data_IF_381596040549
#
_entry.id   IF_381596040549
#
_cell.length_a   1.000
_cell.length_b   1.000
_cell.length_c   1.000
_cell.angle_alpha   90.00
_cell.angle_beta   90.00
_cell.angle_gamma   90.00
#
_symmetry.space_group_name_H-M   'P 1'
#
loop_
_entity.id
_entity.type
_entity.pdbx_description
1 polymer ?
#
# COMPACT_ATOMS: atom_id res chain seq x y z
N UNK A 1 68.95 13.25 26.69
CA UNK A 1 68.89 11.88 25.39
C UNK A 1 68.25 12.15 24.53
N UNK A 2 69.06 12.03 23.13
CA UNK A 2 69.30 12.46 22.02
C UNK A 2 67.87 11.75 21.00
N UNK A 3 67.37 12.13 19.81
CA UNK A 3 67.43 13.38 19.28
C UNK A 3 66.31 13.14 18.12
N UNK A 4 65.92 13.86 17.57
CA UNK A 4 64.71 14.25 16.69
C UNK A 4 64.96 13.31 15.19
N UNK A 5 63.68 13.30 14.21
CA UNK A 5 64.00 12.76 12.94
C UNK A 5 63.11 13.58 11.85
N UNK A 6 63.55 14.53 11.50
CA UNK A 6 63.43 15.15 10.40
C UNK A 6 63.33 13.73 9.02
N UNK A 7 62.49 13.90 8.48
CA UNK A 7 63.14 13.07 6.91
C UNK A 7 61.65 14.18 6.09
N UNK A 8 62.71 14.63 4.79
CA UNK A 8 62.04 15.33 4.04
C UNK A 8 61.68 14.38 2.45
N UNK A 9 60.55 15.28 1.91
CA UNK A 9 59.90 15.20 0.53
C UNK A 9 60.94 14.14 -0.37
N UNK A 10 59.73 13.79 -1.12
CA UNK A 10 59.83 13.75 -2.98
C UNK A 10 58.42 13.22 -3.50
N UNK A 11 57.60 13.86 -3.93
CA UNK A 11 57.69 13.94 -5.46
C UNK A 11 57.02 12.84 -6.38
N UNK A 12 55.86 12.61 -6.53
CA UNK A 12 55.46 13.17 -8.09
C UNK A 12 53.79 12.91 -8.15
N UNK A 13 53.84 13.90 -9.05
CA UNK A 13 52.38 13.65 -9.47
C UNK A 13 51.95 13.47 -10.79
N UNK A 14 50.69 13.64 -11.69
CA UNK A 14 49.97 12.76 -11.48
C UNK A 14 49.20 11.53 -12.61
N UNK A 15 48.50 10.85 -12.82
CA UNK A 15 48.49 10.05 -13.67
C UNK A 15 47.27 10.69 -15.02
N UNK A 16 47.63 11.17 -15.98
CA UNK A 16 46.66 11.48 -17.19
C UNK A 16 45.57 10.56 -17.07
N UNK A 17 44.48 11.03 -17.81
CA UNK A 17 43.44 9.93 -18.09
C UNK A 17 43.83 10.82 -19.57
N UNK A 18 44.15 9.95 -20.43
CA UNK A 18 43.94 10.05 -22.39
C UNK A 18 42.46 10.56 -22.54
N UNK A 19 42.71 12.10 -23.68
CA UNK A 19 41.56 12.33 -24.33
C UNK A 19 41.45 11.33 -25.75
N UNK A 20 40.65 10.82 -25.67
CA UNK A 20 40.15 10.48 -27.03
C UNK A 20 38.90 11.52 -27.82
N UNK A 21 39.08 11.75 -28.52
CA UNK A 21 38.54 12.62 -29.46
C UNK A 21 37.89 11.73 -30.72
N UNK A 22 36.66 11.76 -31.31
CA UNK A 22 35.91 11.32 -31.98
C UNK A 22 34.75 11.75 -32.36
N UNK A 23 34.24 12.10 -33.21
CA UNK A 23 33.21 13.26 -33.66
C UNK A 23 32.08 11.99 -34.16
N UNK A 24 30.72 12.84 -33.64
CA UNK A 24 29.74 12.66 -34.50
C UNK A 24 28.45 13.46 -34.39
N UNK A 25 28.47 14.40 -34.74
CA UNK A 25 27.23 15.81 -34.42
C UNK A 25 26.14 15.45 -35.52
N UNK A 26 25.01 14.95 -34.65
CA UNK A 26 23.59 14.43 -35.33
C UNK A 26 22.69 15.51 -35.27
N UNK A 27 22.74 16.45 -35.53
CA UNK A 27 21.54 16.84 -35.39
C UNK A 27 19.99 16.56 -35.35
N UNK A 28 19.40 16.28 -34.16
CA UNK A 28 17.84 15.37 -34.56
C UNK A 28 17.00 16.70 -33.69
N UNK A 29 16.31 17.71 -34.86
CA UNK A 29 15.40 18.75 -34.83
C UNK A 29 14.07 18.23 -34.09
N UNK A 30 14.01 19.24 -32.87
CA UNK A 30 12.49 18.99 -32.11
C UNK A 30 11.41 19.27 -33.36
N UNK A 31 10.76 18.38 -33.67
CA UNK A 31 9.70 18.56 -34.26
C UNK A 31 8.74 17.34 -34.66
N UNK A 32 8.14 16.20 -33.75
CA UNK A 32 7.21 15.16 -33.87
C UNK A 32 7.16 14.79 -32.10
N UNK A 33 5.73 15.71 -31.46
CA UNK A 33 5.28 14.99 -30.80
C UNK A 33 3.98 15.52 -30.26
N UNK A 34 3.10 15.95 -31.54
CA UNK A 34 1.89 15.68 -31.66
C UNK A 34 0.85 14.85 -32.70
N UNK A 35 0.60 13.86 -32.53
CA UNK A 35 -0.40 13.16 -33.34
C UNK A 35 -0.18 11.36 -32.80
N UNK A 36 -0.64 11.27 -32.24
CA UNK A 36 -1.57 10.00 -32.16
C UNK A 36 -2.04 9.61 -30.50
N UNK A 37 -3.15 9.99 -30.23
CA UNK A 37 -4.44 9.73 -29.43
C UNK A 37 -5.80 10.23 -29.31
N UNK A 38 -6.02 9.49 -30.94
CA UNK A 38 -7.36 9.64 -31.11
C UNK A 38 -8.05 8.58 -32.21
N UNK A 39 -7.67 7.59 -31.10
CA UNK A 39 -8.98 6.01 -31.59
C UNK A 39 -8.73 4.67 -31.40
N UNK A 40 -9.01 4.97 -29.90
CA UNK A 40 -9.32 3.77 -28.69
C UNK A 40 -10.86 4.02 -28.30
N UNK A 41 -12.15 4.37 -28.82
CA UNK A 41 -13.38 4.31 -28.41
C UNK A 41 -14.08 4.39 -29.20
N UNK A 42 -13.78 3.21 -29.51
CA UNK A 42 -14.81 2.30 -30.38
C UNK A 42 -15.05 0.87 -30.48
N UNK A 43 -14.77 0.29 -29.27
CA UNK A 43 -14.88 -1.00 -29.39
C UNK A 43 -15.25 -1.76 -28.04
N UNK A 44 -16.56 -1.31 -27.64
CA UNK A 44 -17.55 -1.31 -26.72
C UNK A 44 -18.61 -1.43 -26.53
N UNK A 45 -18.67 -1.43 -27.98
CA UNK A 45 -20.32 -1.12 -28.41
C UNK A 45 -20.67 -1.85 -29.50
N UNK A 46 -20.52 -3.52 -29.33
CA UNK A 46 -20.96 -4.38 -30.54
C UNK A 46 -20.38 -5.74 -29.96
N UNK A 47 -21.51 -6.22 -28.47
CA UNK A 47 -21.38 -7.95 -28.35
C UNK A 47 -22.94 -7.47 -27.05
N UNK A 48 -23.82 -7.31 -27.50
CA UNK A 48 -25.41 -7.90 -27.25
C UNK A 48 -26.73 -7.58 -28.13
N UNK A 49 -26.56 -8.78 -28.91
CA UNK A 49 -28.08 -9.33 -29.71
C UNK A 49 -27.61 -10.31 -30.75
N UNK A 50 -27.32 -11.77 -30.31
CA UNK A 50 -28.21 -12.77 -30.95
C UNK A 50 -27.69 -14.13 -29.65
N UNK A 51 -28.77 -14.47 -29.64
CA UNK A 51 -29.09 -16.18 -29.32
C UNK A 51 -30.29 -16.31 -28.71
N UNK A 52 -31.58 -16.05 -29.61
CA UNK A 52 -32.71 -16.93 -29.50
C UNK A 52 -33.13 -17.88 -30.65
N UNK A 53 -32.63 -19.05 -30.00
CA UNK A 53 -32.98 -19.76 -30.91
C UNK A 53 -34.11 -21.48 -29.78
N UNK A 54 -34.90 -21.76 -30.27
CA UNK A 54 -35.41 -22.95 -29.63
C UNK A 54 -34.70 -24.57 -30.01
N UNK A 55 -34.61 -25.10 -29.23
CA UNK A 55 -34.52 -26.63 -29.29
C UNK A 55 -35.50 -27.27 -29.01
N UNK A 56 -36.57 -27.61 -29.29
CA UNK A 56 -37.64 -29.01 -29.30
C UNK A 56 -37.07 -30.32 -29.32
N UNK A 57 -37.25 -30.87 -28.54
CA UNK A 57 -36.86 -32.07 -28.99
C UNK A 57 -37.66 -33.36 -27.71
N UNK A 58 -38.52 -34.43 -27.78
CA UNK A 58 -39.78 -34.94 -27.39
C UNK A 58 -39.77 -35.92 -25.91
N UNK A 59 -40.79 -35.68 -25.10
CA UNK A 59 -40.77 -36.94 -24.21
C UNK A 59 -41.30 -37.80 -25.02
N UNK A 60 -40.79 -39.41 -24.79
CA UNK A 60 -41.39 -40.30 -25.02
C UNK A 60 -41.54 -41.41 -23.52
N UNK A 61 -42.56 -40.94 -23.32
CA UNK A 61 -43.06 -42.41 -22.22
C UNK A 61 -43.50 -43.35 -22.90
N UNK A 62 -43.19 -44.59 -21.66
CA UNK A 62 -43.86 -46.10 -21.13
C UNK A 62 -43.19 -47.12 -20.82
N UNK A 63 -43.47 -48.03 -20.02
CA UNK A 63 -43.49 -48.46 -19.03
C UNK A 63 -42.82 -49.56 -18.43
N UNK A 64 -43.16 -50.13 -16.98
CA UNK A 64 -43.26 -51.50 -16.06
C UNK A 64 -41.72 -51.78 -15.73
N UNK A 65 -42.38 -51.75 -14.30
CA UNK A 65 -42.08 -52.85 -13.45
C UNK A 65 -40.33 -53.60 -12.94
N UNK A 66 -40.06 -53.51 -12.06
CA UNK A 66 -39.86 -54.37 -11.00
C UNK A 66 -39.08 -53.82 -9.77
N UNK A 67 -39.77 -53.56 -8.28
CA UNK A 67 -39.41 -54.20 -7.61
C UNK A 67 -38.91 -54.25 -6.42
N UNK A 68 -37.87 -53.85 -5.84
CA UNK A 68 -38.17 -53.98 -4.51
C UNK A 68 -37.44 -53.19 -3.45
N UNK A 69 -38.34 -52.93 -2.28
CA UNK A 69 -37.51 -52.38 -0.64
C UNK A 69 -38.28 -51.00 -0.91
N UNK A 70 -39.30 -51.14 -0.61
CA UNK A 70 -40.00 -49.78 0.68
C UNK A 70 -39.93 -50.53 1.62
N UNK A 71 -39.85 -49.91 2.74
CA UNK A 71 -40.32 -50.15 4.04
C UNK A 71 -39.31 -50.02 5.42
N UNK A 72 -38.88 -48.72 5.93
CA UNK A 72 -37.52 -48.79 7.09
C UNK A 72 -37.82 -47.61 7.54
N UNK A 73 -38.20 -46.97 8.53
CA UNK A 73 -38.36 -45.76 9.54
C UNK A 73 -39.22 -44.73 9.42
N UNK A 74 -40.51 -44.59 9.31
CA UNK A 74 -41.27 -43.99 10.41
C UNK A 74 -41.22 -44.68 11.82
N UNK A 75 -40.75 -44.12 12.91
CA UNK A 75 -41.02 -44.84 14.48
C UNK A 75 -39.83 -43.82 15.23
N UNK A 76 -39.95 -43.36 15.22
CA UNK A 76 -39.56 -42.41 16.66
C UNK A 76 -39.50 -41.05 16.66
N UNK A 77 -40.48 -40.50 16.95
CA UNK A 77 -40.90 -40.51 18.35
C UNK A 77 -40.65 -39.77 19.50
N UNK A 78 -41.54 -38.33 18.96
CA UNK A 78 -41.59 -37.44 20.15
C UNK A 78 -40.95 -37.49 21.08
N UNK A 79 -40.19 -36.27 22.03
CA UNK A 79 -39.36 -35.36 22.77
C UNK A 79 -38.86 -34.60 22.23
N UNK A 80 -39.30 -33.04 22.26
CA UNK A 80 -39.03 -32.18 23.42
C UNK A 80 -40.00 -31.61 22.95
N UNK A 81 -41.19 -30.81 23.61
CA UNK A 81 -41.93 -29.67 23.34
C UNK A 81 -41.31 -29.18 24.94
N UNK A 82 -40.17 -28.41 25.03
CA UNK A 82 -40.01 -27.97 26.22
C UNK A 82 -38.81 -26.89 26.00
N UNK A 83 -38.72 -25.58 26.28
CA UNK A 83 -37.64 -24.64 26.30
C UNK A 83 -37.76 -23.40 24.73
N UNK A 84 -39.13 -22.92 24.81
CA UNK A 84 -39.72 -21.87 24.79
C UNK A 84 -39.96 -20.65 25.75
N UNK A 85 -39.10 -20.56 26.69
CA UNK A 85 -39.15 -19.29 27.25
C UNK A 85 -38.06 -19.33 28.40
N UNK A 86 -37.10 -18.36 28.42
CA UNK A 86 -35.86 -17.67 29.05
C UNK A 86 -34.69 -17.73 28.58
N UNK A 87 -34.89 -17.16 27.78
CA UNK A 87 -33.75 -15.76 27.35
C UNK A 87 -33.74 -14.47 27.79
N UNK A 88 -34.01 -13.87 28.53
CA UNK A 88 -33.82 -12.27 28.81
C UNK A 88 -32.74 -12.41 29.57
N UNK A 89 -32.16 -11.64 29.67
CA UNK A 89 -30.85 -11.01 30.76
C UNK A 89 -29.84 -12.17 30.79
N UNK A 90 -28.55 -11.67 30.00
CA UNK A 90 -27.67 -11.46 30.47
C UNK A 90 -26.66 -10.48 29.49
N UNK A 91 -26.95 -8.79 29.78
CA UNK A 91 -25.97 -7.95 29.14
C UNK A 91 -24.48 -8.41 29.83
N UNK A 92 -23.52 -9.30 28.87
CA UNK A 92 -22.36 -9.15 29.45
C UNK A 92 -21.17 -8.16 28.25
N UNK A 93 -20.61 -7.34 29.23
CA UNK A 93 -19.25 -6.46 28.65
C UNK A 93 -18.53 -7.18 27.68
N UNK A 94 -18.07 -6.60 26.54
CA UNK A 94 -17.00 -6.96 26.02
C UNK A 94 -15.85 -7.17 26.67
N UNK A 95 -15.35 -8.45 26.64
CA UNK A 95 -13.84 -8.90 26.97
C UNK A 95 -12.80 -8.11 26.38
N UNK A 96 -12.24 -7.01 27.00
CA UNK A 96 -11.09 -6.68 26.59
C UNK A 96 -10.00 -7.82 26.75
N UNK A 97 -9.54 -8.22 25.44
CA UNK A 97 -8.37 -8.72 25.29
C UNK A 97 -7.19 -8.09 25.38
N UNK A 98 -6.71 -8.14 26.54
CA UNK A 98 -5.49 -7.98 27.39
C UNK A 98 -3.96 -8.76 26.52
N UNK A 99 -3.63 -7.90 25.68
CA UNK A 99 -2.28 -8.28 24.92
C UNK A 99 -1.22 -8.48 25.74
N UNK A 100 -0.74 -9.62 26.30
CA UNK A 100 0.37 -9.94 26.49
C UNK A 100 2.04 -9.40 26.06
N UNK A 101 1.78 -8.31 25.64
CA UNK A 101 3.49 -8.18 25.23
C UNK A 101 4.47 -8.72 26.15
N UNK A 102 5.16 -9.31 25.83
CA UNK A 102 6.36 -9.66 26.82
C UNK A 102 6.92 -8.40 27.31
N UNK A 103 7.72 -8.21 28.44
CA UNK A 103 7.99 -6.83 29.05
C UNK A 103 9.16 -6.65 28.78
N UNK A 104 9.14 -5.47 27.77
CA UNK A 104 10.33 -4.24 27.22
C UNK A 104 11.00 -4.01 28.50
N UNK A 105 11.59 -4.04 29.07
CA UNK A 105 12.90 -3.74 30.28
C UNK A 105 13.29 -2.47 29.24
N UNK A 106 12.55 -1.25 29.29
CA UNK A 106 12.79 0.13 29.22
C UNK A 106 12.14 0.84 31.00
N UNK A 107 12.93 1.95 31.44
CA UNK A 107 12.51 2.66 32.58
C UNK A 107 11.45 3.37 32.97
N UNK A 108 10.73 3.40 33.90
CA UNK A 108 10.05 4.23 34.11
C UNK A 108 10.59 5.71 34.20
N UNK A 109 9.96 6.45 32.34
CA UNK A 109 10.22 7.38 32.35
C UNK A 109 8.82 7.95 32.27
N UNK A 110 8.17 9.00 33.26
CA UNK A 110 6.60 9.36 32.99
C UNK A 110 6.44 9.88 31.66
N UNK A 111 5.19 9.92 31.33
CA UNK A 111 4.45 10.39 29.93
C UNK A 111 5.01 11.93 29.97
N UNK A 112 6.64 12.33 29.29
CA UNK A 112 6.74 13.57 29.33
C UNK A 112 5.94 14.22 28.48
N UNK A 113 5.10 15.59 28.40
CA UNK A 113 4.53 16.02 27.63
C UNK A 113 5.23 16.48 26.39
N UNK A 114 4.46 15.85 25.21
CA UNK A 114 4.94 15.73 23.90
C UNK A 114 5.79 17.26 23.89
N UNK A 115 6.34 17.37 23.15
CA UNK A 115 7.34 18.96 23.01
C UNK A 115 6.79 19.27 21.59
N UNK A 116 6.16 20.29 21.60
CA UNK A 116 5.25 20.66 20.23
C UNK A 116 6.18 20.89 19.31
N UNK A 117 6.38 19.91 18.32
CA UNK A 117 7.34 20.19 17.00
C UNK A 117 6.54 21.38 16.46
N UNK A 118 7.91 21.77 15.72
CA UNK A 118 7.44 23.23 14.99
C UNK A 118 6.98 22.28 13.67
N UNK A 119 6.70 23.39 12.23
CA UNK A 119 6.78 22.92 10.80
C UNK A 119 7.80 22.47 10.55
N UNK A 120 8.96 23.03 10.90
CA UNK A 120 10.03 22.29 9.83
C UNK A 120 10.43 21.03 9.95
N UNK A 121 10.03 20.28 11.31
CA UNK A 121 9.93 19.14 11.95
C UNK A 121 9.21 17.81 10.69
N UNK A 122 7.68 18.83 10.81
CA UNK A 122 6.91 18.05 9.89
C UNK A 122 7.11 17.96 8.68
N UNK A 123 7.65 19.59 8.10
CA UNK A 123 8.80 19.07 6.51
C UNK A 123 9.25 18.36 6.42
N UNK A 124 10.30 18.31 7.44
CA UNK A 124 11.48 16.93 7.19
C UNK A 124 10.80 15.62 7.59
N UNK A 125 9.82 15.00 8.32
CA UNK A 125 9.18 13.89 8.16
C UNK A 125 8.83 13.85 7.10
N UNK A 126 7.55 14.55 6.12
CA UNK A 126 7.37 14.23 5.60
C UNK A 126 8.16 14.08 4.25
N UNK A 127 9.08 14.70 4.13
CA UNK A 127 10.61 14.21 3.35
C UNK A 127 10.68 13.20 3.57
N UNK A 128 11.46 12.39 4.02
CA UNK A 128 11.85 11.47 5.03
C UNK A 128 10.66 10.42 4.60
N UNK A 129 9.57 10.36 4.78
CA UNK A 129 8.14 9.60 4.63
C UNK A 129 8.34 9.12 3.12
N UNK A 130 8.17 10.34 1.66
CA UNK A 130 8.27 10.58 0.40
C UNK A 130 9.66 9.17 0.31
N UNK A 131 10.72 9.30 0.28
CA UNK A 131 11.80 8.60 0.24
C UNK A 131 11.38 7.00 1.02
N UNK A 132 10.11 6.47 1.28
CA UNK A 132 10.40 5.04 1.73
C UNK A 132 9.96 4.30 1.05
N UNK A 133 10.48 4.40 -0.41
CA UNK A 133 9.88 3.56 -1.48
C UNK A 133 9.77 4.49 -2.60
N UNK A 134 9.46 3.88 -4.09
CA UNK A 134 9.35 4.25 -4.84
C UNK A 134 7.85 5.19 -5.06
N UNK A 135 6.93 4.90 -4.26
CA UNK A 135 5.56 5.42 -4.32
C UNK A 135 5.18 7.01 -4.53
N UNK A 136 6.13 7.77 -3.54
CA UNK A 136 6.10 8.97 -3.18
C UNK A 136 7.16 10.13 -3.79
N UNK A 137 8.14 9.83 -4.53
CA UNK A 137 9.43 10.28 -4.45
C UNK A 137 9.60 10.07 -5.93
N UNK A 138 9.40 10.92 -7.01
CA UNK A 138 9.22 10.82 -8.35
C UNK A 138 10.67 11.23 -8.46
N UNK A 139 12.02 11.45 -7.78
CA UNK A 139 13.30 11.16 -8.45
C UNK A 139 13.59 9.98 -7.97
N UNK A 140 12.87 8.76 -7.58
CA UNK A 140 13.29 7.55 -7.71
C UNK A 140 13.99 6.81 -8.51
N UNK A 141 14.56 6.21 -8.52
CA UNK A 141 15.12 5.44 -9.83
C UNK A 141 15.01 4.05 -9.53
N UNK A 142 14.32 3.43 -9.98
CA UNK A 142 14.47 1.42 -9.54
C UNK A 142 16.03 0.83 -9.91
N UNK A 143 16.75 0.50 -9.01
CA UNK A 143 17.70 -0.06 -9.10
C UNK A 143 18.02 -1.30 -9.57
N UNK A 144 19.11 -1.17 -10.71
CA UNK A 144 19.21 -1.91 -11.68
C UNK A 144 19.92 -3.36 -11.16
N UNK A 145 21.45 -3.28 -10.54
CA UNK A 145 22.30 -3.99 -10.04
C UNK A 145 22.47 -3.91 -8.18
N UNK A 146 23.44 -4.95 -7.83
CA UNK A 146 22.99 -4.75 -6.29
C UNK A 146 23.85 -3.24 -5.86
N UNK A 147 25.23 -2.59 -6.76
CA UNK A 147 25.29 -1.38 -5.89
C UNK A 147 24.30 -0.46 -5.52
N UNK A 148 23.62 -0.27 -7.02
CA UNK A 148 21.98 0.94 -6.57
C UNK A 148 21.35 -0.02 -5.52
N UNK A 149 21.19 -1.04 -5.29
CA UNK A 149 20.65 -1.64 -4.22
C UNK A 149 20.76 -1.45 -3.27
N UNK A 150 22.14 -1.56 -3.16
CA UNK A 150 22.68 -1.02 -1.67
C UNK A 150 22.56 0.20 -1.17
N UNK A 151 22.25 1.24 -2.41
CA UNK A 151 21.97 2.67 -1.99
C UNK A 151 20.80 2.76 -1.58
N UNK A 152 19.52 2.27 -2.14
CA UNK A 152 18.79 2.38 -2.00
C UNK A 152 18.35 1.42 -0.69
N UNK A 153 18.96 0.43 -0.16
CA UNK A 153 18.75 0.20 1.45
C UNK A 153 19.15 0.94 2.21
N UNK A 154 20.49 1.99 2.44
CA UNK A 154 20.78 3.38 2.96
C UNK A 154 20.24 4.15 2.93
N UNK A 155 19.12 4.35 2.07
CA UNK A 155 17.92 5.54 1.78
C UNK A 155 17.40 5.02 2.50
N UNK A 156 16.32 4.10 2.58
CA UNK A 156 15.52 3.48 3.92
C UNK A 156 16.03 2.96 4.75
N UNK A 157 16.71 2.56 5.25
CA UNK A 157 17.15 2.30 6.56
C UNK A 157 17.81 4.50 7.25
N UNK A 158 17.89 5.36 5.96
CA UNK A 158 17.92 7.27 6.78
C UNK A 158 16.61 7.02 7.14
N UNK A 159 15.93 7.11 6.05
CA UNK A 159 14.45 7.48 6.28
C UNK A 159 13.55 6.57 7.21
N UNK A 160 13.45 5.99 7.61
CA UNK A 160 13.27 4.96 8.80
C UNK A 160 13.41 5.30 10.00
N UNK A 161 14.67 5.55 10.28
CA UNK A 161 15.63 6.34 11.63
C UNK A 161 15.16 7.95 11.34
N UNK A 162 14.87 8.89 10.78
CA UNK A 162 13.97 9.98 10.49
C UNK A 162 12.42 9.91 11.03
N UNK A 163 11.57 8.86 10.33
CA UNK A 163 10.59 9.02 11.05
C UNK A 163 10.41 8.18 12.64
N UNK A 164 10.77 7.37 12.77
CA UNK A 164 11.53 6.97 14.51
C UNK A 164 11.38 7.90 15.39
N UNK A 165 12.26 9.17 14.95
CA UNK A 165 13.38 10.00 15.63
C UNK A 165 12.13 10.91 15.37
N UNK A 166 11.25 11.86 14.96
CA UNK A 166 10.23 12.29 14.53
C UNK A 166 9.26 11.64 15.43
N UNK A 167 8.60 10.56 15.62
CA UNK A 167 7.84 9.90 16.45
C UNK A 167 7.77 9.85 17.77
N UNK A 168 8.77 9.56 17.96
CA UNK A 168 9.61 10.04 19.51
C UNK A 168 9.55 10.79 19.99
N UNK A 169 10.17 12.00 18.79
CA UNK A 169 10.29 13.63 19.84
C UNK A 169 9.34 14.37 19.51
N UNK A 170 8.03 14.27 18.74
CA UNK A 170 6.66 15.08 18.22
C UNK A 170 5.51 14.40 18.57
N UNK A 171 5.03 13.19 18.61
CA UNK A 171 3.78 12.65 18.76
C UNK A 171 3.55 12.56 20.06
N UNK A 172 2.32 12.51 20.69
CA UNK A 172 1.93 11.97 21.61
C UNK A 172 1.32 10.42 21.82
N UNK A 173 1.42 9.89 23.16
CA UNK A 173 1.67 8.73 23.45
C UNK A 173 0.82 7.53 22.35
N UNK A 174 -0.30 7.95 21.98
CA UNK A 174 -1.38 6.62 20.89
C UNK A 174 -0.58 6.96 19.41
N UNK A 175 -0.63 8.36 18.84
CA UNK A 175 -0.22 8.43 17.40
C UNK A 175 1.54 7.70 17.49
N UNK A 176 2.23 8.20 18.30
CA UNK A 176 3.36 7.52 18.35
C UNK A 176 3.46 6.35 18.32
N UNK A 177 3.51 5.62 19.35
CA UNK A 177 2.55 4.06 19.74
C UNK A 177 2.42 3.45 17.92
N UNK A 178 1.47 3.93 17.19
CA UNK A 178 1.37 3.78 15.93
C UNK A 178 2.27 4.00 15.36
N UNK A 179 2.43 5.32 15.00
CA UNK A 179 3.91 5.42 13.64
C UNK A 179 5.11 4.60 14.16
N UNK A 180 5.43 4.06 15.96
CA UNK A 180 6.34 3.49 15.53
C UNK A 180 6.37 1.75 15.34
N UNK A 181 4.69 1.57 15.45
CA UNK A 181 4.19 -0.31 15.37
C UNK A 181 4.87 -0.21 13.61
N UNK A 182 3.82 0.66 12.53
CA UNK A 182 4.38 0.59 10.79
C UNK A 182 5.78 0.65 10.78
N UNK A 183 6.42 1.73 11.68
CA UNK A 183 7.85 2.21 11.22
C UNK A 183 8.96 0.60 11.38
N UNK A 184 8.78 -0.25 12.61
CA UNK A 184 9.18 -1.30 13.13
C UNK A 184 8.42 -2.24 11.71
N UNK A 185 7.20 -2.57 11.46
CA UNK A 185 6.98 -3.63 10.40
C UNK A 185 7.41 -3.58 9.13
N UNK A 186 7.80 -1.82 8.81
CA UNK A 186 8.31 -1.71 7.74
C UNK A 186 9.81 -2.48 7.88
N UNK A 187 10.84 -1.93 8.63
CA UNK A 187 11.93 -2.17 9.02
C UNK A 187 12.07 -3.69 8.56
N UNK A 188 11.12 -4.44 9.36
CA UNK A 188 11.17 -6.40 9.20
C UNK A 188 11.48 -6.52 7.89
N UNK A 189 10.32 -5.57 7.07
CA UNK A 189 10.15 -5.92 5.32
C UNK A 189 11.79 -5.50 4.65
N UNK A 190 11.81 -4.35 4.82
CA UNK A 190 13.44 -3.86 4.60
C UNK A 190 14.74 -4.09 5.01
N UNK A 191 14.71 -4.82 6.37
CA UNK A 191 15.79 -5.62 6.48
C UNK A 191 16.01 -7.17 5.75
N UNK A 192 14.56 -7.72 5.80
CA UNK A 192 14.48 -8.96 4.40
C UNK A 192 14.75 -8.77 3.00
N UNK A 193 14.48 -7.83 2.60
CA UNK A 193 15.18 -7.20 1.05
C UNK A 193 16.49 -6.96 1.18
N UNK A 194 17.37 -6.44 2.04
CA UNK A 194 17.97 -5.63 2.40
C UNK A 194 19.51 -6.99 2.65
N UNK A 195 19.03 -7.90 3.16
CA UNK A 195 19.42 -9.24 4.18
C UNK A 195 20.94 -9.68 3.12
N UNK A 196 20.98 -9.95 1.88
CA UNK A 196 21.89 -10.67 1.06
C UNK A 196 21.56 -10.36 0.02
N UNK A 197 22.54 -10.34 -1.00
CA UNK A 197 22.35 -10.38 -2.36
C UNK A 197 21.35 -10.90 -3.44
N UNK A 198 21.03 -12.26 -2.76
CA UNK A 198 19.44 -13.24 -3.07
C UNK A 198 18.14 -12.39 -3.35
N UNK A 199 18.13 -11.76 -2.27
CA UNK A 199 16.97 -10.59 -1.78
C UNK A 199 16.79 -10.08 -2.72
N UNK A 200 17.88 -9.02 -2.67
CA UNK A 200 18.40 -8.50 -3.56
C UNK A 200 17.64 -8.17 -5.01
N UNK A 201 18.18 -9.64 -5.59
CA UNK A 201 18.22 -9.59 -6.42
C UNK A 201 16.85 -10.12 -6.93
N UNK A 202 16.02 -10.79 -6.09
CA UNK A 202 14.52 -11.07 -6.28
C UNK A 202 13.76 -10.34 -6.35
N UNK A 203 14.13 -9.23 -5.42
CA UNK A 203 12.98 -7.38 -5.41
C UNK A 203 13.63 -7.07 -7.19
N UNK A 204 14.21 -6.61 -7.46
CA UNK A 204 14.71 -6.25 -8.78
C UNK A 204 14.22 -7.16 -9.81
N UNK A 205 14.26 -8.43 -9.77
CA UNK A 205 13.27 -9.66 -11.10
C UNK A 205 11.77 -9.21 -10.82
N UNK A 206 11.24 -9.29 -9.40
CA UNK A 206 9.86 -9.00 -9.29
C UNK A 206 9.26 -7.87 -9.76
N UNK A 207 10.17 -6.43 -9.87
CA UNK A 207 9.86 -5.34 -9.80
C UNK A 207 9.83 -4.97 -11.56
N UNK A 208 11.11 -5.48 -11.96
CA UNK A 208 11.60 -5.37 -13.30
C UNK A 208 10.00 -4.62 -14.20
N UNK A 209 9.43 -4.77 -14.21
CA UNK A 209 8.10 -4.31 -15.33
C UNK A 209 7.80 -2.85 -14.71
N UNK A 210 8.27 -2.56 -13.58
CA UNK A 210 8.38 -1.06 -13.20
C UNK A 210 9.26 -0.28 -13.17
N UNK A 211 9.75 -0.02 -14.97
CA UNK A 211 10.50 0.58 -15.08
C UNK A 211 10.78 1.82 -15.53
N UNK A 212 11.06 3.09 -15.47
CA UNK A 212 10.64 4.53 -15.23
C UNK A 212 9.56 5.01 -15.59
N UNK A 213 9.39 4.44 -17.14
CA UNK A 213 7.89 4.34 -18.07
C UNK A 213 6.77 4.28 -17.15
N UNK A 214 6.66 2.94 -16.45
CA UNK A 214 5.58 2.17 -15.72
C UNK A 214 5.27 3.17 -14.32
N UNK A 215 6.72 4.03 -13.76
CA UNK A 215 6.54 4.18 -12.63
C UNK A 215 5.59 5.13 -12.06
N UNK A 216 5.05 6.27 -13.21
CA UNK A 216 4.50 7.30 -12.96
C UNK A 216 3.07 6.70 -12.99
N UNK A 217 2.47 5.49 -13.38
CA UNK A 217 1.11 5.39 -12.93
C UNK A 217 1.02 5.11 -11.71
N UNK A 218 2.16 4.55 -10.88
CA UNK A 218 1.82 4.17 -9.24
C UNK A 218 2.40 5.33 -8.39
N UNK A 219 2.73 6.29 -9.26
CA UNK A 219 3.19 7.74 -8.30
C UNK A 219 1.90 8.28 -8.65
N UNK A 220 0.79 7.97 -9.49
CA UNK A 220 -0.49 8.49 -9.48
C UNK A 220 -1.45 8.22 -8.80
N UNK A 221 -0.86 6.43 -8.42
CA UNK A 221 -1.72 6.24 -7.43
C UNK A 221 -1.90 6.36 -5.76
N UNK A 222 -0.59 6.68 -5.79
CA UNK A 222 0.16 7.34 -4.36
C UNK A 222 -0.75 8.57 -4.40
N UNK A 223 -0.73 9.75 -5.41
CA UNK A 223 -0.84 11.44 -5.31
C UNK A 223 -2.54 10.96 -4.87
N UNK A 224 -3.30 10.03 -5.82
CA UNK A 224 -5.09 9.92 -5.38
C UNK A 224 -4.84 9.46 -3.67
N UNK A 225 -4.12 8.56 -3.48
CA UNK A 225 -4.13 8.17 -1.98
C UNK A 225 -3.97 9.84 -0.93
N UNK A 226 -3.07 10.00 -1.32
CA UNK A 226 -2.46 11.50 -0.35
C UNK A 226 -3.86 12.36 -0.58
N UNK A 227 -4.40 12.85 -1.74
CA UNK A 227 -5.52 13.60 -2.00
C UNK A 227 -6.44 13.13 -0.99
N UNK A 228 -6.89 11.43 -1.33
CA UNK A 228 -8.09 11.31 -0.61
C UNK A 228 -7.80 11.66 1.22
N UNK A 229 -6.72 11.22 1.47
CA UNK A 229 -6.08 11.33 3.19
C UNK A 229 -6.25 13.27 3.79
N UNK A 230 -6.00 13.55 1.78
CA UNK A 230 -6.08 15.03 2.73
C UNK A 230 -7.17 15.53 2.60
N UNK A 231 -8.90 14.89 1.86
CA UNK A 231 -9.83 15.27 1.93
C UNK A 231 -10.24 14.64 3.16
N UNK A 232 -10.15 13.27 4.13
CA UNK A 232 -10.79 12.93 5.24
C UNK A 232 -10.12 13.48 5.90
N UNK A 233 -8.86 14.35 5.78
CA UNK A 233 -8.21 15.07 7.59
C UNK A 233 -9.13 16.44 7.47
N UNK A 234 -9.44 16.72 6.18
CA UNK A 234 -10.37 18.23 6.18
C UNK A 234 -11.76 18.42 5.79
N UNK A 235 -12.73 17.56 5.71
CA UNK A 235 -13.99 17.35 4.77
C UNK A 235 -14.53 16.06 5.70
N UNK A 236 -14.22 15.13 6.54
CA UNK A 236 -15.18 14.39 6.71
C UNK A 236 -15.11 14.51 8.60
N UNK A 237 -16.49 14.19 9.07
CA UNK A 237 -16.45 14.73 10.49
C UNK A 237 -15.33 13.74 11.26
N UNK A 238 -14.55 14.00 12.49
CA UNK A 238 -14.27 13.00 13.31
C UNK A 238 -14.15 11.78 13.06
N UNK A 239 -15.75 11.66 14.02
CA UNK A 239 -15.84 10.06 14.12
C UNK A 239 -16.06 9.18 12.93
N UNK A 240 -15.96 10.27 11.62
CA UNK A 240 -15.71 8.82 10.57
C UNK A 240 -14.43 9.32 9.73
N UNK A 241 -13.65 9.88 10.55
CA UNK A 241 -11.95 9.46 9.47
C UNK A 241 -11.15 8.28 9.93
N UNK A 242 -11.71 7.84 10.64
CA UNK A 242 -10.72 5.95 10.79
C UNK A 242 -11.72 5.02 9.62
N UNK A 243 -12.96 5.09 9.62
CA UNK A 243 -13.66 4.56 8.79
C UNK A 243 -13.23 4.65 7.31
N UNK A 244 -13.27 6.10 7.18
CA UNK A 244 -12.84 6.78 6.19
C UNK A 244 -11.71 6.07 5.67
N UNK A 245 -10.19 7.02 6.32
CA UNK A 245 -9.20 6.00 5.98
C UNK A 245 -8.98 4.96 5.76
N UNK A 246 -9.32 3.73 6.13
CA UNK A 246 -10.02 1.96 6.01
C UNK A 246 -10.49 1.94 4.91
N UNK A 247 -11.53 2.46 4.11
CA UNK A 247 -12.33 2.83 2.62
C UNK A 247 -10.64 2.88 1.93
N UNK A 248 -10.77 4.19 2.28
CA UNK A 248 -9.40 5.07 1.17
C UNK A 248 -8.09 3.79 1.04
N UNK A 249 -7.61 3.22 2.29
CA UNK A 249 -6.85 2.24 2.30
C UNK A 249 -7.04 0.86 0.84
N UNK A 250 -8.22 0.48 0.68
CA UNK A 250 -8.54 -0.48 0.25
C UNK A 250 -9.05 -0.36 -0.97
N UNK A 251 -9.50 1.07 -1.57
CA UNK A 251 -8.82 1.72 -2.79
C UNK A 251 -7.63 1.53 -3.04
N UNK A 252 -6.34 2.02 -2.08
CA UNK A 252 -5.40 2.71 -3.00
C UNK A 252 -4.68 0.84 -2.80
N UNK A 253 -5.00 0.25 -2.13
CA UNK A 253 -4.32 -1.39 -2.48
C UNK A 253 -5.28 -1.68 -3.90
N UNK A 254 -6.32 -1.48 -4.24
CA UNK A 254 -6.55 -2.28 -5.45
C UNK A 254 -6.25 -1.28 -6.90
N UNK A 255 -6.13 0.06 -6.47
CA UNK A 255 -5.35 0.96 -7.36
C UNK A 255 -4.21 0.24 -8.26
N UNK A 256 -3.48 0.05 -6.95
CA UNK A 256 -1.99 -0.12 -6.97
C UNK A 256 -1.97 -1.87 -7.80
N UNK A 257 -3.25 -2.59 -7.70
CA UNK A 257 -2.99 -4.06 -8.10
C UNK A 257 -3.72 -3.47 -9.89
N UNK A 258 -4.54 -3.35 -9.68
CA UNK A 258 -5.30 -2.58 -11.62
C UNK A 258 -3.70 -1.94 -12.08
N UNK A 259 -3.39 -1.49 -11.55
CA UNK A 259 -2.06 -0.18 -12.19
C UNK A 259 -0.83 -1.18 -12.62
N UNK A 260 -0.94 -2.61 -11.77
CA UNK A 260 0.82 -3.00 -11.87
C UNK A 260 -0.11 -4.33 -12.71
N UNK A 261 -1.09 -4.88 -12.98
CA UNK A 261 -1.83 -5.51 -14.27
C UNK A 261 -2.02 -5.09 -15.56
N UNK A 262 -2.48 -3.77 -15.10
CA UNK A 262 -2.82 -2.69 -16.66
C UNK A 262 -1.04 -2.95 -17.24
N UNK A 263 0.00 -2.45 -16.35
CA UNK A 263 1.05 -1.60 -16.78
C UNK A 263 2.12 -2.41 -17.18
N UNK A 264 1.93 -3.84 -16.16
CA UNK A 264 3.01 -5.06 -16.65
C UNK A 264 2.23 -6.02 -17.62
N UNK A 265 1.30 -5.73 -17.80
CA UNK A 265 0.63 -6.62 -19.15
C UNK A 265 1.31 -7.79 -19.67
N UNK A 266 2.18 -7.09 -20.49
CA UNK A 266 3.35 -7.82 -21.39
C UNK A 266 4.39 -8.70 -20.74
N UNK A 267 4.55 -8.42 -19.60
CA UNK A 267 5.63 -9.15 -18.71
C UNK A 267 5.61 -10.49 -17.84
N UNK A 268 6.03 -11.50 -18.60
CA UNK A 268 5.41 -12.77 -17.98
C UNK A 268 5.28 -12.89 -16.25
N UNK A 269 5.74 -12.06 -15.43
CA UNK A 269 5.91 -11.88 -14.12
C UNK A 269 4.83 -10.99 -13.38
N UNK A 270 3.63 -10.66 -14.53
CA UNK A 270 2.71 -9.66 -13.55
C UNK A 270 2.12 -10.28 -12.61
N UNK A 271 1.71 -11.16 -12.22
CA UNK A 271 1.18 -11.63 -11.25
C UNK A 271 2.24 -11.48 -10.01
N UNK A 272 3.68 -12.30 -10.20
CA UNK A 272 4.45 -12.27 -9.26
C UNK A 272 4.87 -10.50 -8.76
N UNK A 273 4.42 -9.71 -9.83
CA UNK A 273 5.00 -8.35 -9.47
C UNK A 273 3.64 -7.75 -8.18
N UNK A 274 2.78 -7.92 -8.79
CA UNK A 274 1.15 -7.41 -8.45
C UNK A 274 1.03 -8.08 -7.16
N UNK A 275 1.30 -9.41 -6.75
CA UNK A 275 1.22 -10.17 -5.37
C UNK A 275 2.25 -9.53 -4.79
N UNK A 276 3.54 -9.29 -5.03
CA UNK A 276 4.39 -9.30 -4.07
C UNK A 276 4.08 -7.24 -3.89
N UNK A 277 3.61 -6.77 -4.41
CA UNK A 277 3.81 -5.01 -3.97
C UNK A 277 2.14 -4.88 -2.94
N UNK A 278 1.24 -5.85 -3.01
CA UNK A 278 0.40 -6.19 -2.28
C UNK A 278 0.57 -6.80 -0.94
N UNK A 279 2.08 -7.69 -0.92
CA UNK A 279 2.26 -7.71 0.09
C UNK A 279 3.25 -7.27 0.93
N UNK A 280 3.90 -6.13 0.47
CA UNK A 280 4.41 -5.27 0.77
C UNK A 280 3.95 -4.12 1.50
N UNK A 281 2.45 -4.01 1.20
CA UNK A 281 1.88 -3.18 1.69
C UNK A 281 1.07 -3.58 2.82
N UNK A 282 0.62 -4.89 2.65
CA UNK A 282 -0.07 -5.80 3.62
C UNK A 282 0.77 -5.96 4.92
N UNK A 283 1.56 -6.43 4.36
CA UNK A 283 2.88 -6.65 5.79
C UNK A 283 3.34 -5.45 6.29
N UNK A 284 3.57 -3.91 5.82
CA UNK A 284 3.77 -3.21 6.50
C UNK A 284 2.60 -2.53 7.35
N UNK A 285 1.25 -2.32 6.89
CA UNK A 285 0.52 -1.76 7.56
C UNK A 285 -0.94 -3.23 7.91
N UNK A 286 -0.72 -4.13 8.02
CA UNK A 286 -1.99 -5.00 8.38
C UNK A 286 -2.08 -5.23 9.77
N UNK A 287 -1.09 -5.36 10.46
CA UNK A 287 -1.63 -5.19 12.04
C UNK A 287 -2.32 -4.14 12.53
N UNK A 288 -1.85 -2.69 12.07
CA UNK A 288 -2.64 -1.95 12.17
C UNK A 288 -3.81 -1.33 11.40
N UNK A 289 -4.03 -2.00 9.85
CA UNK A 289 -5.33 -1.78 9.50
C UNK A 289 -6.22 -2.77 9.72
N UNK A 290 -5.68 -4.11 10.57
CA UNK A 290 -6.39 -5.47 11.23
C UNK A 290 -7.08 -4.29 12.18
N UNK A 291 -6.63 -4.00 13.69
CA UNK A 291 -6.98 -3.25 14.57
C UNK A 291 -7.51 -1.69 14.35
N UNK A 292 -7.35 -0.97 13.49
CA UNK A 292 -8.09 0.02 13.30
C UNK A 292 -9.45 0.18 12.31
N UNK A 293 -10.07 -1.14 11.49
CA UNK A 293 -10.46 -0.89 10.46
C UNK A 293 -11.94 -2.26 11.07
N UNK A 294 -11.63 -2.47 11.83
CA UNK A 294 -12.91 -3.24 12.23
C UNK A 294 -13.50 -3.82 11.43
N UNK A 295 -14.59 -3.48 10.87
CA UNK A 295 -15.62 -3.76 9.57
C UNK A 295 -15.09 -2.99 7.94
N UNK A 296 -14.06 -2.74 7.79
CA UNK A 296 -14.43 -2.00 6.64
C UNK A 296 -12.56 -2.24 6.75
N UNK A 297 -12.08 -3.70 6.20
CA UNK A 297 -11.47 -4.61 5.73
C UNK A 297 -11.53 -4.72 4.22
N UNK A 298 -12.47 -4.65 3.55
CA UNK A 298 -12.70 -4.87 2.61
C UNK A 298 -13.61 -4.05 1.40
N UNK A 299 -13.11 -3.49 0.01
CA UNK A 299 -13.66 -2.76 -0.53
C UNK A 299 -15.38 -2.66 -0.29
N UNK A 300 -15.68 -4.18 -0.61
CA UNK A 300 -17.41 -4.20 -0.61
C UNK A 300 -17.96 -4.05 1.03
N UNK A 301 -17.34 -4.30 2.12
CA UNK A 301 -17.43 -3.81 3.38
C UNK A 301 -17.59 -2.68 3.10
N UNK A 302 -17.21 -1.58 2.71
CA UNK A 302 -16.64 -0.28 2.85
C UNK A 302 -18.39 0.27 1.89
N UNK A 303 -18.58 -0.35 0.61
CA UNK A 303 -19.70 0.04 -0.12
C UNK A 303 -20.87 -0.44 0.59
N UNK A 304 -20.67 -1.49 1.54
CA UNK A 304 -21.82 -1.81 1.96
C UNK A 304 -22.70 -1.29 2.65
N UNK A 305 -22.01 -0.35 3.58
CA UNK A 305 -22.56 0.66 4.62
C UNK A 305 -22.79 2.52 3.91
N UNK A 306 -24.21 2.59 4.05
CA UNK A 306 -24.92 4.02 3.32
C UNK A 306 -23.59 5.31 3.39
N UNK A 307 -22.81 5.85 4.64
CA UNK A 307 -22.34 6.82 4.50
C UNK A 307 -20.94 5.98 4.18
N UNK A 308 -20.27 5.56 4.24
CA UNK A 308 -19.01 4.91 3.42
C UNK A 308 -19.20 5.09 1.75
N UNK A 309 -20.39 4.16 1.58
CA UNK A 309 -20.44 4.32 -0.08
C UNK A 309 -20.37 5.82 -0.75
N UNK A 310 -20.90 6.53 -0.06
CA UNK A 310 -21.17 8.30 -0.94
C UNK A 310 -19.39 8.50 -0.47
N UNK A 311 -18.94 8.48 0.35
CA UNK A 311 -17.22 8.24 0.49
C UNK A 311 -16.44 8.13 -0.04
N UNK A 312 -16.35 6.80 -0.77
CA UNK A 312 -15.80 5.68 -2.02
C UNK A 312 -16.43 6.00 -2.79
N UNK A 313 -17.37 6.45 -3.18
CA UNK A 313 -17.45 7.39 -4.59
C UNK A 313 -16.98 9.10 -4.92
N UNK A 314 -16.89 9.17 -3.47
CA UNK A 314 -16.08 10.87 -3.71
C UNK A 314 -14.30 10.59 -4.22
N UNK A 315 -14.27 9.37 -3.00
CA UNK A 315 -12.97 9.19 -3.18
C UNK A 315 -12.26 8.43 -4.73
N UNK A 316 -13.03 7.44 -5.52
CA UNK A 316 -13.45 7.59 -6.61
C UNK A 316 -13.00 8.53 -7.55
N UNK A 317 -13.95 9.66 -7.53
CA UNK A 317 -13.46 10.96 -8.07
C UNK A 317 -12.49 11.10 -7.91
N UNK A 318 -12.01 11.34 -6.50
CA UNK A 318 -10.69 12.21 -6.37
C UNK A 318 -9.36 11.73 -7.16
N UNK A 319 -9.72 10.18 -7.06
CA UNK A 319 -8.87 9.64 -7.57
C UNK A 319 -8.59 9.82 -8.93
N UNK A 320 -9.80 9.72 -9.76
CA UNK A 320 -9.66 10.18 -11.02
C UNK A 320 -8.95 11.40 -11.53
N UNK A 321 -9.77 12.66 -10.64
CA UNK A 321 -8.88 13.93 -11.27
C UNK A 321 -7.52 13.87 -10.47
N UNK A 322 -6.95 13.15 -10.06
CA UNK A 322 -5.54 13.38 -9.53
C UNK A 322 -4.90 12.91 -10.41
N UNK A 323 -5.39 11.60 -11.12
CA UNK A 323 -4.83 11.02 -12.58
C UNK A 323 -4.71 11.68 -13.45
N UNK A 324 -5.99 12.51 -13.85
CA UNK A 324 -6.37 13.64 -14.89
C UNK A 324 -5.37 14.76 -14.73
N UNK A 325 -4.23 14.95 -13.43
CA UNK A 325 -3.21 16.35 -13.33
C UNK A 325 -4.69 17.55 -12.73
N UNK A 326 -5.65 17.52 -12.30
CA UNK A 326 -6.47 18.40 -12.18
C UNK A 326 -6.84 18.48 -10.41
N UNK A 327 -6.30 17.72 -9.94
CA UNK A 327 -5.96 17.64 -8.26
C UNK A 327 -4.79 17.36 -8.17
N UNK A 328 -3.53 18.47 -7.39
CA UNK A 328 -2.61 18.15 -6.64
C UNK A 328 -2.67 18.25 -5.20
N UNK A 329 -2.31 16.93 -4.86
CA UNK A 329 -2.03 16.91 -3.04
C UNK A 329 -1.15 18.10 -2.61
N UNK A 330 -1.43 18.63 -1.74
CA UNK A 330 -0.43 19.44 -0.78
C UNK A 330 0.98 18.85 -0.28
N UNK A 331 0.49 17.58 0.64
CA UNK A 331 1.29 16.86 1.32
C UNK A 331 2.11 15.84 0.29
N UNK A 332 2.83 15.58 0.45
CA UNK A 332 4.04 14.91 0.02
C UNK A 332 4.10 13.05 0.36
N UNK A 333 3.36 12.97 1.31
CA UNK A 333 3.22 11.90 2.38
C UNK A 333 1.93 11.69 3.01
N UNK A 334 1.66 10.35 3.14
CA UNK A 334 0.31 9.79 3.77
C UNK A 334 0.74 9.85 5.25
N UNK A 335 2.37 9.85 5.71
CA UNK A 335 2.21 9.71 7.03
C UNK A 335 2.04 10.96 7.83
N UNK A 336 2.57 12.56 7.04
CA UNK A 336 2.10 13.29 7.57
C UNK A 336 0.51 13.47 8.16
N UNK A 337 -0.12 13.47 6.94
CA UNK A 337 -2.15 13.30 6.98
C UNK A 337 -2.61 12.17 7.84
N UNK A 338 -1.60 11.09 7.80
CA UNK A 338 -2.14 9.92 8.91
C UNK A 338 -1.89 10.54 10.16
N UNK A 339 -0.59 11.02 10.65
CA UNK A 339 -0.69 11.22 11.99
C UNK A 339 -1.62 12.51 12.11
N UNK A 340 -1.23 13.88 11.38
CA UNK A 340 -2.56 14.86 11.79
C UNK A 340 -4.12 14.42 11.89
N UNK A 341 -4.56 13.88 11.83
CA UNK A 341 -6.16 12.64 11.65
C UNK A 341 -5.82 11.78 13.43
N UNK A 342 -4.45 11.39 13.83
CA UNK A 342 -4.04 10.66 14.92
C UNK A 342 -4.30 11.64 15.92
N UNK A 343 -4.12 12.70 15.51
CA UNK A 343 -4.01 13.55 16.65
C UNK A 343 -4.98 14.57 16.57
N UNK A 344 -5.75 14.48 16.34
CA UNK A 344 -7.15 14.64 16.87
C UNK A 344 -8.23 13.69 17.52
N UNK A 345 -8.06 12.44 17.92
CA UNK A 345 -8.67 11.85 18.99
C UNK A 345 -7.82 11.53 19.56
#
# INVERSE_FOLDING_TARGET
>A
SRPSRELESRIEAPFGFKEQTGAKTTRVTADQYHQNNNNNNNIFKKTSNKMKTNLNIPLKTTPGLCCLALIGLALAGTLILHQCDTILAQTQSPRVVSLNLPPSADNDGGFAASKKCNEDRHVEMDKCASSLGFLGDRGFIMPKNISQMNNFCGTLTKSLKCIQNYARECLSSFPRQVLLTVTRNGRKQYNQLCANDDSKQEFMDKLTCLAPENLEQLHQCMDGSIARFEYVANRVETDNRISAICCSYQIFKRDIQETVEKTCSTYQNVNQTAHYLHEIISTTTGELIDLVCGSYKTFEECKAKPKMAELVSTFTEITTKTKKKQIKPKAKSLISLFVGILNSF
#
